data_IF_609671612670
#
_entry.id   IF_609671612670
#
_cell.length_a   1.000
_cell.length_b   1.000
_cell.length_c   1.000
_cell.angle_alpha   90.00
_cell.angle_beta   90.00
_cell.angle_gamma   90.00
#
_symmetry.space_group_name_H-M   'P 1'
#
loop_
_entity.id
_entity.type
_entity.pdbx_description
1 polymer ?
#
# COMPACT_ATOMS: atom_id res chain seq x y z
N UNK A 1 -21.49 20.44 -5.71
CA UNK A 1 -20.68 19.98 -4.88
C UNK A 1 -19.36 19.18 -5.87
N UNK A 2 -18.24 19.81 -5.27
CA UNK A 2 -17.28 19.23 -6.36
C UNK A 2 -16.38 17.32 -5.68
N UNK A 3 -16.45 16.87 -6.64
CA UNK A 3 -15.94 15.32 -6.47
C UNK A 3 -14.52 14.88 -7.11
N UNK A 4 -13.97 14.40 -6.39
CA UNK A 4 -12.81 13.94 -7.04
C UNK A 4 -12.54 12.93 -7.10
N UNK A 5 -12.48 12.36 -8.26
CA UNK A 5 -12.60 10.74 -8.81
C UNK A 5 -11.21 9.87 -8.80
N UNK A 6 -11.45 8.76 -8.24
CA UNK A 6 -10.30 8.27 -7.98
C UNK A 6 -10.86 6.31 -8.96
N UNK A 7 -9.78 6.11 -9.18
CA UNK A 7 -9.75 4.48 -9.95
C UNK A 7 -8.98 3.33 -8.74
N UNK A 8 -10.24 2.33 -8.49
CA UNK A 8 -8.75 1.68 -7.82
C UNK A 8 -9.87 -0.33 -8.46
N UNK A 9 -8.85 -0.69 -7.86
CA UNK A 9 -9.33 -3.24 -8.28
C UNK A 9 -10.07 -3.65 -6.95
N UNK A 10 -9.91 -2.54 -5.76
CA UNK A 10 -9.79 -2.84 -4.29
C UNK A 10 -11.31 -1.51 -3.33
N UNK A 11 -12.13 -1.96 -4.23
CA UNK A 11 -13.01 -0.98 -3.09
C UNK A 11 -13.48 -1.02 -2.09
N UNK A 12 -13.15 -2.74 -1.71
CA UNK A 12 -13.22 -2.65 -0.67
C UNK A 12 -12.43 -1.91 0.81
N UNK A 13 -11.30 -1.90 0.43
CA UNK A 13 -10.02 -1.36 1.23
C UNK A 13 -10.08 -0.11 1.48
N UNK A 14 -11.24 0.77 0.23
CA UNK A 14 -11.62 2.43 0.63
C UNK A 14 -12.29 2.42 2.26
N UNK A 15 -12.65 1.79 2.46
CA UNK A 15 -13.10 1.62 3.88
C UNK A 15 -11.78 2.22 5.32
N UNK A 16 -10.45 1.87 4.41
CA UNK A 16 -9.59 2.13 5.58
C UNK A 16 -8.69 3.28 5.13
N UNK A 17 -9.14 4.30 4.07
CA UNK A 17 -8.23 5.29 3.24
C UNK A 17 -8.28 6.37 4.13
N UNK A 18 -7.16 6.81 4.35
CA UNK A 18 -6.63 8.54 5.19
C UNK A 18 -5.84 9.02 4.29
N UNK A 19 -6.07 8.95 3.06
CA UNK A 19 -5.76 10.39 2.22
C UNK A 19 -5.84 9.86 0.56
N UNK A 20 -6.15 10.78 -0.17
CA UNK A 20 -6.06 11.03 -1.66
C UNK A 20 -4.30 11.42 -1.83
N UNK A 21 -3.87 10.43 -3.24
CA UNK A 21 -2.82 10.98 -2.80
C UNK A 21 -2.82 11.23 -4.89
N UNK A 22 -1.90 12.59 -4.91
CA UNK A 22 -2.03 13.29 -6.13
C UNK A 22 -0.45 13.54 -6.62
N UNK A 23 0.15 13.62 -7.96
CA UNK A 23 1.50 13.81 -8.20
C UNK A 23 1.60 15.46 -8.17
N UNK A 24 2.67 16.00 -7.18
CA UNK A 24 3.07 17.67 -7.34
C UNK A 24 2.43 18.32 -8.76
N UNK A 25 2.92 17.95 -9.73
CA UNK A 25 3.68 18.25 -10.82
C UNK A 25 2.27 17.87 -11.96
N UNK A 26 0.78 17.44 -11.37
CA UNK A 26 -0.35 17.31 -11.78
C UNK A 26 -1.24 18.64 -11.73
N UNK A 27 -1.00 19.83 -12.89
CA UNK A 27 -1.99 20.98 -12.49
C UNK A 27 -3.34 20.75 -12.47
N UNK A 28 -4.05 19.76 -12.62
CA UNK A 28 -5.10 19.18 -12.55
C UNK A 28 -5.74 19.49 -11.04
N UNK A 29 -4.51 19.10 -9.99
CA UNK A 29 -4.58 18.40 -8.56
C UNK A 29 -4.26 19.76 -8.10
N UNK A 30 -3.22 20.41 -8.70
CA UNK A 30 -2.09 21.17 -7.66
C UNK A 30 -3.05 22.38 -6.74
N UNK A 31 -4.09 22.52 -6.89
CA UNK A 31 -5.21 23.60 -6.21
C UNK A 31 -5.52 22.97 -5.15
N UNK A 32 -5.78 20.95 -4.86
CA UNK A 32 -6.45 20.66 -3.93
C UNK A 32 -5.59 20.19 -2.86
N UNK A 33 -4.23 20.09 -3.49
CA UNK A 33 -3.32 19.61 -2.16
C UNK A 33 -3.38 20.27 -1.17
N UNK A 34 -3.48 19.37 -0.06
CA UNK A 34 -3.63 20.40 1.29
C UNK A 34 -5.37 20.42 2.07
N UNK A 35 -6.36 20.17 0.72
CA UNK A 35 -7.56 20.12 1.00
C UNK A 35 -8.41 18.85 1.25
N UNK A 36 -8.96 18.66 2.48
CA UNK A 36 -9.75 18.05 2.89
C UNK A 36 -10.95 16.80 1.48
N UNK A 37 -11.44 16.14 1.37
CA UNK A 37 -12.41 15.39 1.17
C UNK A 37 -13.30 14.40 2.05
N UNK A 38 -14.46 14.49 1.63
CA UNK A 38 -15.36 13.38 2.78
C UNK A 38 -14.90 12.06 1.87
N UNK A 39 -14.78 10.79 2.47
CA UNK A 39 -14.52 9.18 2.44
C UNK A 39 -15.89 8.74 1.87
N UNK A 40 -16.69 8.20 1.10
CA UNK A 40 -18.10 8.02 0.72
C UNK A 40 -18.32 6.94 1.57
N UNK A 41 -19.36 6.58 2.41
CA UNK A 41 -19.75 5.32 3.23
C UNK A 41 -19.74 5.72 4.52
N UNK A 42 -18.19 5.93 4.89
CA UNK A 42 -17.58 6.43 6.31
C UNK A 42 -17.88 7.85 6.89
N UNK A 43 -18.27 8.70 6.00
CA UNK A 43 -18.41 10.11 6.23
C UNK A 43 -17.13 10.59 6.93
N UNK A 44 -16.20 10.14 6.64
CA UNK A 44 -14.53 10.22 7.31
C UNK A 44 -13.92 11.41 6.47
N UNK A 45 -13.25 12.72 6.93
CA UNK A 45 -12.75 13.63 6.27
C UNK A 45 -11.36 12.83 5.84
N UNK A 46 -10.71 12.99 4.89
CA UNK A 46 -9.18 12.43 4.78
C UNK A 46 -8.39 13.58 3.47
N UNK A 47 -7.31 13.87 4.01
CA UNK A 47 -6.26 14.86 3.32
C UNK A 47 -6.17 14.57 1.71
N UNK A 48 -6.16 15.33 1.13
CA UNK A 48 -5.14 15.52 -0.07
C UNK A 48 -3.98 15.82 0.01
N UNK A 49 -2.83 14.82 -0.72
CA UNK A 49 -1.44 14.99 -0.29
C UNK A 49 -0.50 15.16 -1.99
N UNK A 50 0.65 15.73 -1.90
CA UNK A 50 1.02 15.43 -2.98
C UNK A 50 2.12 14.51 -2.80
N UNK A 51 2.38 13.49 -3.70
CA UNK A 51 3.50 12.71 -4.07
C UNK A 51 4.05 12.57 -4.99
N UNK A 52 5.12 11.93 -5.36
CA UNK A 52 5.72 12.14 -6.35
C UNK A 52 5.86 10.41 -6.96
N UNK A 53 5.71 9.31 -6.39
CA UNK A 53 5.27 8.41 -6.64
C UNK A 53 3.67 8.19 -7.16
N UNK A 54 3.04 8.70 -7.63
CA UNK A 54 1.85 9.21 -8.28
C UNK A 54 2.00 9.13 -9.83
N UNK A 55 1.67 8.18 -10.55
CA UNK A 55 1.52 7.91 -12.14
C UNK A 55 0.26 8.95 -12.45
N UNK A 56 0.57 10.17 -13.21
CA UNK A 56 -0.27 11.10 -13.86
C UNK A 56 -1.26 10.54 -15.26
N UNK A 57 -0.41 9.35 -15.72
CA UNK A 57 -1.24 8.83 -16.69
C UNK A 57 -1.97 7.73 -16.25
N UNK A 58 -2.00 7.27 -15.41
CA UNK A 58 -2.73 5.77 -14.96
C UNK A 58 -4.09 6.54 -14.00
N UNK A 59 -4.94 5.58 -14.32
CA UNK A 59 -6.54 5.82 -13.71
C UNK A 59 -6.89 7.29 -13.78
N UNK A 60 -7.27 7.74 -12.97
CA UNK A 60 -7.97 9.35 -12.99
C UNK A 60 -6.21 10.61 -12.98
N UNK A 61 -5.06 10.01 -12.38
CA UNK A 61 -4.08 10.36 -11.64
C UNK A 61 -4.14 10.71 -10.21
N UNK A 62 -5.43 10.44 -9.32
CA UNK A 62 -5.37 10.77 -7.91
C UNK A 62 -5.62 9.03 -7.59
N UNK A 63 -5.30 8.98 -6.68
CA UNK A 63 -4.92 7.49 -5.94
C UNK A 63 -5.63 7.47 -4.57
N UNK A 64 -6.20 6.53 -4.34
CA UNK A 64 -6.89 6.50 -2.79
C UNK A 64 -5.50 6.20 -2.17
N UNK A 65 -5.53 6.05 -0.75
CA UNK A 65 -3.99 5.79 0.24
C UNK A 65 -5.01 4.75 1.32
N UNK A 66 -4.79 3.44 0.95
CA UNK A 66 -4.98 2.67 1.95
C UNK A 66 -3.57 1.97 2.76
N UNK A 67 -3.17 2.11 3.85
CA UNK A 67 -1.66 2.15 4.23
C UNK A 67 -1.89 0.46 4.89
N UNK A 68 -2.73 0.54 5.31
CA UNK A 68 -2.58 -1.04 5.79
C UNK A 68 -2.65 -2.63 4.98
N UNK A 69 -3.28 -2.10 3.56
CA UNK A 69 -3.73 -2.96 2.82
C UNK A 69 -2.85 -2.75 1.48
N UNK A 70 -2.10 -2.13 1.30
CA UNK A 70 -1.02 -1.82 0.38
C UNK A 70 0.41 -0.81 0.89
N UNK A 71 1.40 -1.83 0.06
CA UNK A 71 3.16 -1.36 0.41
C UNK A 71 3.39 0.05 -0.03
N UNK A 72 2.62 0.20 -1.28
CA UNK A 72 2.76 1.63 -1.89
C UNK A 72 2.47 3.22 -0.81
N UNK A 73 1.05 2.57 -0.90
CA UNK A 73 -0.06 3.28 0.19
C UNK A 73 1.03 3.53 1.61
N UNK A 74 1.43 2.22 2.31
CA UNK A 74 2.17 2.40 3.53
C UNK A 74 3.30 3.47 3.26
N UNK A 75 4.55 3.30 2.11
CA UNK A 75 4.92 4.42 1.92
C UNK A 75 5.02 5.77 2.11
N UNK A 76 3.68 5.82 1.07
CA UNK A 76 2.71 7.50 0.86
C UNK A 76 2.69 7.90 2.82
N UNK A 77 2.03 6.68 3.46
CA UNK A 77 1.22 7.26 4.76
C UNK A 77 2.55 7.81 5.78
N UNK A 78 4.01 6.86 5.46
CA UNK A 78 4.99 7.49 6.51
C UNK A 78 5.77 8.35 6.05
N UNK A 79 5.63 8.97 4.70
CA UNK A 79 5.94 10.47 4.34
C UNK A 79 5.17 11.22 4.94
N UNK A 80 4.02 11.34 4.86
CA UNK A 80 3.23 12.42 4.86
C UNK A 80 2.53 11.94 6.36
N UNK A 81 3.18 10.95 7.64
CA UNK A 81 2.46 10.99 8.71
C UNK A 81 0.35 10.89 8.66
N UNK A 82 0.47 9.92 8.02
CA UNK A 82 -0.94 9.90 8.09
C UNK A 82 -1.30 8.39 8.66
N UNK A 83 -2.44 8.51 9.46
CA UNK A 83 -3.39 7.64 9.91
C UNK A 83 -2.89 5.99 9.11
N UNK A 84 -3.01 4.99 10.23
CA UNK A 84 -2.83 3.78 9.27
C UNK A 84 -4.29 2.81 9.97
N UNK A 85 -5.22 2.74 9.30
CA UNK A 85 -6.29 1.88 9.61
C UNK A 85 -6.55 0.59 8.83
N UNK A 86 -6.24 0.02 9.92
CA UNK A 86 -6.41 -1.91 9.54
C UNK A 86 -8.04 -1.93 9.54
N UNK A 87 -8.77 -2.66 7.59
CA UNK A 87 -10.41 -3.10 7.93
C UNK A 87 -10.21 -4.59 7.35
N UNK A 88 -8.96 -5.64 7.02
CA UNK A 88 -9.05 -6.75 7.08
C UNK A 88 -8.14 -7.28 7.99
N UNK A 89 -8.98 -8.92 8.51
CA UNK A 89 -8.14 -9.63 9.50
C UNK A 89 -7.45 -10.41 8.78
N UNK A 90 -6.27 -11.24 9.78
CA UNK A 90 -5.75 -12.43 9.12
C UNK A 90 -6.44 -13.84 8.82
N UNK A 91 -7.76 -13.37 8.80
CA UNK A 91 -8.64 -14.84 8.14
C UNK A 91 -9.25 -14.47 6.91
N UNK A 92 -9.03 -13.53 6.44
CA UNK A 92 -9.40 -12.26 5.13
C UNK A 92 -11.11 -11.91 5.04
N UNK A 93 -11.33 -11.57 6.44
CA UNK A 93 -12.73 -11.26 6.97
C UNK A 93 -12.15 -9.23 7.16
N UNK A 94 -13.20 -8.81 6.66
CA UNK A 94 -13.59 -7.25 7.29
C UNK A 94 -13.86 -7.16 8.35
N UNK A 95 -13.41 -6.52 9.60
CA UNK A 95 -13.13 -5.78 10.92
C UNK A 95 -13.98 -5.13 11.30
N UNK A 96 -14.52 -4.53 12.70
CA UNK A 96 -15.31 -3.65 12.88
C UNK A 96 -15.61 -2.24 12.83
N UNK A 97 -14.23 -1.86 12.38
CA UNK A 97 -14.01 -0.48 11.49
C UNK A 97 -14.81 -0.52 10.29
N UNK A 98 -15.30 -1.26 9.67
CA UNK A 98 -16.05 -1.66 8.36
C UNK A 98 -17.73 -1.32 8.86
N UNK A 99 -17.94 -1.27 10.06
CA UNK A 99 -19.33 -1.19 9.76
C UNK A 99 -20.13 -2.13 9.75
N UNK A 100 -21.01 -1.95 8.63
CA UNK A 100 -22.27 -2.72 8.30
C UNK A 100 -21.32 -4.03 7.49
N UNK A 101 -19.92 -3.64 7.03
CA UNK A 101 -19.25 -4.90 6.15
C UNK A 101 -18.58 -5.94 7.47
N UNK A 102 -18.48 -5.97 8.39
CA UNK A 102 -18.03 -6.25 9.34
C UNK A 102 -18.54 -7.65 9.42
N UNK A 103 -16.94 -8.87 9.32
CA UNK A 103 -17.35 -10.24 9.18
C UNK A 103 -17.51 -10.65 7.79
N UNK A 104 -17.88 -9.95 7.05
CA UNK A 104 -17.81 -10.31 5.98
C UNK A 104 -16.24 -10.34 5.54
N UNK A 105 -16.47 -11.63 4.60
CA UNK A 105 -15.06 -12.19 3.58
C UNK A 105 -14.35 -10.87 2.53
N UNK A 106 -13.41 -10.89 2.55
CA UNK A 106 -12.87 -9.69 1.13
C UNK A 106 -14.09 -9.56 0.33
N UNK A 107 -14.24 -10.82 -0.51
CA UNK A 107 -15.01 -10.70 -1.63
C UNK A 107 -16.27 -10.03 -1.69
N UNK A 108 -16.76 -10.75 -0.65
CA UNK A 108 -18.46 -10.50 -0.51
C UNK A 108 -18.50 -8.82 0.19
N UNK A 109 -18.06 -8.53 0.76
CA UNK A 109 -17.84 -6.88 1.55
C UNK A 109 -17.36 -5.97 -0.49
N UNK A 110 -16.45 -6.65 -1.07
CA UNK A 110 -16.14 -5.90 -2.85
C UNK A 110 -17.43 -5.70 -3.10
N UNK A 111 -18.35 -6.40 -3.59
CA UNK A 111 -19.73 -6.91 -3.67
C UNK A 111 -20.87 -5.45 -2.69
N UNK A 112 -20.96 -5.98 -2.11
CA UNK A 112 -21.42 -4.74 -1.25
C UNK A 112 -21.46 -3.46 -1.24
N UNK A 113 -19.85 -3.28 -0.95
CA UNK A 113 -19.27 -1.77 -1.32
C UNK A 113 -19.52 -1.33 -2.17
N UNK A 114 -19.47 -1.55 -3.56
CA UNK A 114 -20.19 -1.31 -4.75
C UNK A 114 -21.46 -1.07 -4.64
N UNK A 115 -21.97 -2.10 -4.49
CA UNK A 115 -23.30 -1.93 -4.52
C UNK A 115 -23.68 -0.48 -3.60
N UNK A 116 -23.46 -0.46 -2.50
CA UNK A 116 -23.69 0.63 -1.81
C UNK A 116 -23.23 2.07 -2.63
N UNK A 117 -22.16 1.91 -2.85
CA UNK A 117 -21.56 3.06 -3.90
C UNK A 117 -22.31 3.43 -5.29
N UNK A 118 -22.85 2.91 -5.62
CA UNK A 118 -23.56 2.31 -6.79
C UNK A 118 -25.51 3.49 -6.52
N UNK A 119 -25.54 2.83 -5.48
CA UNK A 119 -26.97 3.16 -4.67
C UNK A 119 -26.97 4.90 -4.20
N UNK A 120 -25.55 5.25 -3.77
CA UNK A 120 -25.63 6.64 -3.68
C UNK A 120 -24.95 7.25 -4.60
N UNK A 121 -24.82 6.38 -5.99
CA UNK A 121 -24.40 7.58 -6.85
C UNK A 121 -23.09 7.98 -7.22
N UNK A 122 -21.95 7.27 -6.67
CA UNK A 122 -20.25 7.65 -6.02
C UNK A 122 -19.92 6.82 -7.24
N UNK A 123 -20.85 5.71 -8.16
CA UNK A 123 -19.82 5.03 -9.07
C UNK A 123 -19.92 5.42 -10.52
N UNK A 124 -18.67 6.04 -11.13
CA UNK A 124 -18.87 6.47 -12.63
C UNK A 124 -18.93 5.67 -13.72
N UNK A 125 -17.98 4.57 -13.02
CA UNK A 125 -17.43 4.02 -14.18
C UNK A 125 -17.32 2.65 -13.79
N UNK A 126 -17.61 1.38 -14.35
CA UNK A 126 -17.06 -0.19 -13.80
C UNK A 126 -16.43 -0.94 -14.99
N UNK A 127 -15.41 -1.00 -15.05
CA UNK A 127 -14.82 -1.48 -15.96
C UNK A 127 -13.98 -3.07 -15.86
N UNK A 128 -13.82 -3.90 -17.22
CA UNK A 128 -13.13 -4.52 -17.07
C UNK A 128 -11.14 -4.61 -16.78
N UNK A 129 -10.33 -4.70 -15.91
CA UNK A 129 -8.70 -4.65 -15.84
C UNK A 129 -7.98 -5.66 -15.46
N UNK A 130 -7.38 -6.27 -16.30
CA UNK A 130 -6.66 -6.96 -16.06
C UNK A 130 -5.23 -6.32 -15.45
N UNK A 131 -4.77 -7.28 -14.38
CA UNK A 131 -3.38 -6.89 -13.26
C UNK A 131 -3.33 -8.08 -12.99
N UNK A 132 -1.83 -8.33 -12.26
CA UNK A 132 -1.64 -9.62 -11.70
C UNK A 132 -1.90 -9.05 -10.33
N UNK A 133 -2.19 -10.63 -9.81
CA UNK A 133 -2.33 -10.47 -8.34
C UNK A 133 -1.58 -11.55 -7.92
N UNK A 134 -1.00 -11.48 -6.21
CA UNK A 134 -0.61 -12.11 -5.82
C UNK A 134 -1.01 -13.44 -5.59
N UNK A 135 -0.29 -14.25 -5.37
CA UNK A 135 -1.16 -15.71 -4.89
C UNK A 135 -0.09 -16.51 -4.03
N UNK A 136 -0.84 -17.21 -3.59
CA UNK A 136 -0.12 -18.34 -2.83
C UNK A 136 0.37 -19.32 -3.08
N UNK A 137 1.94 -20.04 -3.28
CA UNK A 137 2.49 -20.68 -4.19
C UNK A 137 1.88 -22.09 -3.92
N UNK A 138 1.39 -22.46 -2.35
CA UNK A 138 0.81 -23.65 -1.94
C UNK A 138 -0.58 -24.15 -2.23
N UNK A 139 -1.45 -22.81 -2.00
CA UNK A 139 -3.04 -22.95 -2.04
C UNK A 139 -3.55 -22.05 -2.96
N UNK A 140 -3.37 -21.38 -3.81
CA UNK A 140 -3.03 -20.22 -4.91
C UNK A 140 -4.79 -19.50 -4.32
N UNK A 141 -4.45 -19.31 -2.86
CA UNK A 141 -5.42 -17.87 -2.44
C UNK A 141 -4.81 -16.72 -2.30
N UNK A 142 -5.81 -15.55 -2.45
CA UNK A 142 -5.11 -14.74 -2.95
C UNK A 142 -4.27 -13.86 -1.53
N UNK A 143 -3.05 -12.86 -1.64
CA UNK A 143 -2.39 -12.33 -0.78
C UNK A 143 -3.13 -11.26 -0.24
N UNK A 144 -3.42 -11.20 1.24
CA UNK A 144 -3.87 -9.88 1.43
C UNK A 144 -2.90 -9.31 2.34
N UNK A 145 -2.29 -8.17 1.99
CA UNK A 145 -1.61 -7.58 2.84
C UNK A 145 -1.85 -6.90 4.04
N UNK A 146 -1.31 -7.40 5.12
CA UNK A 146 -1.67 -6.92 6.73
C UNK A 146 -0.82 -6.04 7.30
N UNK A 147 -0.53 -5.48 8.32
CA UNK A 147 0.23 -5.42 8.91
C UNK A 147 0.97 -5.95 9.97
N UNK A 148 1.99 -6.33 10.21
CA UNK A 148 2.21 -7.31 11.41
C UNK A 148 3.69 -6.63 11.96
N UNK A 149 3.83 -7.32 13.07
CA UNK A 149 5.38 -6.84 14.12
C UNK A 149 6.00 -7.82 13.31
N UNK A 150 7.20 -7.58 13.34
CA UNK A 150 8.46 -8.68 12.75
C UNK A 150 9.58 -8.51 12.77
N UNK A 151 10.38 -9.43 14.15
CA UNK A 151 11.82 -9.41 14.21
C UNK A 151 13.03 -9.20 13.56
N UNK A 152 13.52 -7.86 13.29
CA UNK A 152 14.50 -7.40 12.74
C UNK A 152 15.39 -7.46 13.21
N UNK A 153 16.92 -8.05 13.26
CA UNK A 153 18.55 -7.83 13.85
C UNK A 153 18.89 -6.80 12.55
N UNK A 154 18.90 -5.47 13.30
CA UNK A 154 20.11 -4.59 12.44
C UNK A 154 21.13 -4.57 12.40
N UNK A 155 21.64 -5.22 10.94
CA UNK A 155 22.84 -6.26 11.16
C UNK A 155 24.05 -5.30 10.30
N UNK A 156 23.28 -3.71 9.75
CA UNK A 156 24.35 -2.91 8.68
C UNK A 156 25.52 -2.99 9.86
N UNK A 157 25.89 -2.55 10.34
CA UNK A 157 27.32 -1.97 11.32
C UNK A 157 28.06 -3.39 11.25
N UNK A 158 27.88 -4.31 11.45
CA UNK A 158 27.83 -6.07 11.67
C UNK A 158 28.38 -6.27 10.55
N UNK A 159 27.49 -6.20 9.17
CA UNK A 159 28.05 -6.57 7.76
C UNK A 159 29.24 -5.69 7.67
N UNK A 160 29.31 -4.58 7.44
CA UNK A 160 30.27 -3.63 7.45
C UNK A 160 31.80 -3.69 7.59
N UNK A 161 31.73 -4.46 9.46
CA UNK A 161 32.82 -4.79 10.19
C UNK A 161 33.24 -5.93 9.26
N UNK A 162 32.30 -6.98 9.02
CA UNK A 162 32.67 -8.21 8.37
C UNK A 162 33.22 -8.02 6.98
N UNK A 163 32.44 -7.32 6.19
CA UNK A 163 33.11 -7.33 4.73
C UNK A 163 34.50 -6.56 5.22
N UNK A 164 34.79 -5.30 5.70
CA UNK A 164 35.97 -5.17 6.11
C UNK A 164 37.30 -5.48 6.60
N UNK A 165 36.74 -7.02 7.66
CA UNK A 165 37.80 -7.97 7.78
C UNK A 165 38.41 -9.07 6.70
N UNK A 166 37.49 -9.10 5.74
CA UNK A 166 38.22 -9.57 4.51
C UNK A 166 38.30 -9.13 4.06
N UNK A 167 38.21 -7.76 3.28
CA UNK A 167 39.03 -6.74 2.38
C UNK A 167 40.22 -6.46 2.94
N UNK A 168 40.55 -6.70 4.66
CA UNK A 168 42.13 -6.48 5.53
C UNK A 168 42.78 -7.65 5.63
N UNK A 169 42.23 -8.29 4.58
CA UNK A 169 42.74 -9.99 4.75
C UNK A 169 42.59 -10.45 6.37
N UNK A 170 42.29 -10.16 7.16
CA UNK A 170 41.76 -10.63 8.72
C UNK A 170 41.38 -12.03 8.58
N UNK A 171 40.48 -12.35 7.64
CA UNK A 171 39.72 -13.71 7.00
C UNK A 171 39.90 -14.07 5.66
N UNK A 172 40.65 -15.01 5.75
CA UNK A 172 41.14 -16.20 4.71
C UNK A 172 40.20 -17.10 3.98
N UNK A 173 39.97 -16.75 2.41
CA UNK A 173 38.64 -17.56 1.66
C UNK A 173 39.83 -18.81 1.44
N UNK A 174 39.21 -20.31 0.91
CA UNK A 174 39.70 -20.97 0.43
C UNK A 174 38.61 -21.66 -0.13
N UNK A 175 38.83 -21.86 -1.58
CA UNK A 175 39.44 -21.26 -2.27
C UNK A 175 38.92 -19.13 -2.33
N UNK A 176 39.79 -19.00 -2.71
CA UNK A 176 40.57 -17.57 -2.76
C UNK A 176 39.11 -16.50 -3.25
N UNK A 177 38.34 -16.95 -4.30
CA UNK A 177 37.55 -16.85 -5.65
C UNK A 177 35.80 -16.45 -4.52
N UNK A 178 35.95 -17.61 -3.66
CA UNK A 178 35.08 -16.86 -2.52
C UNK A 178 34.72 -15.68 -1.45
N UNK A 179 35.59 -15.10 -1.40
CA UNK A 179 35.89 -13.47 -0.86
C UNK A 179 35.15 -12.33 -1.61
N UNK A 180 34.83 -12.69 -3.25
CA UNK A 180 34.26 -11.68 -3.61
C UNK A 180 32.33 -11.85 -3.26
N UNK A 181 31.99 -12.79 -3.56
CA UNK A 181 30.74 -13.43 -3.22
C UNK A 181 30.23 -12.98 -1.97
N UNK A 182 31.29 -13.31 -0.90
CA UNK A 182 30.73 -13.02 0.44
C UNK A 182 30.98 -11.43 0.68
N UNK A 183 31.60 -10.67 0.22
CA UNK A 183 31.93 -9.02 0.68
C UNK A 183 30.52 -8.76 -0.06
N UNK A 184 30.10 -9.03 -1.51
CA UNK A 184 29.09 -8.22 -2.45
C UNK A 184 27.87 -8.94 -1.57
N UNK A 185 27.35 -9.91 -1.07
CA UNK A 185 25.98 -10.64 -0.13
C UNK A 185 26.54 -9.09 0.90
N UNK A 186 27.27 -9.09 1.91
CA UNK A 186 27.62 -8.25 3.27
C UNK A 186 27.28 -6.72 2.84
N UNK A 187 27.63 -6.53 1.68
CA UNK A 187 27.80 -4.85 1.20
C UNK A 187 26.58 -4.29 0.51
N UNK A 188 25.65 -5.18 0.47
CA UNK A 188 24.15 -5.18 -0.41
C UNK A 188 23.11 -5.39 0.68
#
# INVERSE_FOLDING_TARGET
>A
DEFLTVATTRPETMLGDTAVAVNPNDDRYTALVGKTVILPLTGREIKIVADYIVDTSFGTGAVKVTPAHDNTDYEIARRHNLEIIEVINADGKMINVADKYADLPVIKAREEVVNDLTAQGYILKIEDYSHSVGKCYRCSTTIEPIMSEQWFLKVEEMSKRASQAAKDEKVKFYPPSWQKPYTLWLDN
#
